data_IF_425022310916
#
_entry.id   IF_425022310916
#
_cell.length_a   1.000
_cell.length_b   1.000
_cell.length_c   1.000
_cell.angle_alpha   90.00
_cell.angle_beta   90.00
_cell.angle_gamma   90.00
#
_symmetry.space_group_name_H-M   'P 1'
#
loop_
_entity.id
_entity.type
_entity.pdbx_description
1 polymer ?
#
# COMPACT_ATOMS: atom_id res chain seq x y z
N UNK A 1 -29.15 -21.40 5.68
CA UNK A 1 -27.82 -20.74 4.63
C UNK A 1 -28.13 -19.33 4.97
N UNK A 2 -27.11 -18.72 5.49
CA UNK A 2 -26.97 -17.41 5.93
C UNK A 2 -25.88 -16.78 4.82
N UNK A 3 -26.59 -15.85 4.11
CA UNK A 3 -25.43 -15.71 3.01
C UNK A 3 -25.08 -14.78 3.58
N UNK A 4 -23.42 -14.56 3.55
CA UNK A 4 -22.55 -14.00 3.56
C UNK A 4 -22.46 -12.24 2.80
N UNK A 5 -23.27 -11.38 3.66
CA UNK A 5 -23.02 -10.16 2.60
C UNK A 5 -21.67 -9.96 2.82
N UNK A 6 -21.20 -10.14 1.79
CA UNK A 6 -19.99 -9.48 1.01
C UNK A 6 -19.79 -8.34 1.24
N UNK A 7 -19.09 -8.22 2.58
CA UNK A 7 -19.11 -6.61 3.28
C UNK A 7 -17.95 -5.88 2.44
N UNK A 8 -18.69 -4.23 1.68
CA UNK A 8 -17.79 -3.10 1.31
C UNK A 8 -16.49 -3.03 1.62
N UNK A 9 -15.83 -3.40 0.92
CA UNK A 9 -14.05 -2.97 0.99
C UNK A 9 -14.07 -1.93 1.03
N UNK A 10 -13.38 -0.73 2.21
CA UNK A 10 -12.88 0.33 2.62
C UNK A 10 -11.42 0.29 1.81
N UNK A 11 -11.06 1.61 1.29
CA UNK A 11 -10.38 2.01 0.00
C UNK A 11 -9.10 2.63 1.15
N UNK A 12 -8.23 1.77 2.07
CA UNK A 12 -7.51 2.06 3.36
C UNK A 12 -6.30 1.09 2.98
N UNK A 13 -5.55 1.61 3.50
CA UNK A 13 -4.07 1.01 4.46
C UNK A 13 -4.59 0.95 5.53
N UNK A 14 -4.06 -0.57 6.55
CA UNK A 14 -4.20 -0.09 8.33
C UNK A 14 -2.92 -0.28 8.64
N UNK A 15 -2.10 -0.18 9.00
CA UNK A 15 -0.70 -0.21 9.61
C UNK A 15 -0.78 -0.59 11.12
N UNK A 16 -0.37 -1.16 11.76
CA UNK A 16 -0.81 -1.94 13.09
C UNK A 16 1.35 -1.85 13.79
N UNK A 17 1.22 -1.63 14.92
CA UNK A 17 2.56 -1.16 15.86
C UNK A 17 3.20 -2.44 15.36
N UNK A 18 2.68 -3.89 15.03
CA UNK A 18 3.54 -5.01 15.04
C UNK A 18 4.19 -5.02 13.56
N UNK A 19 4.03 -3.97 12.89
CA UNK A 19 4.36 -3.83 11.53
C UNK A 19 3.76 -4.68 10.43
N UNK A 20 2.51 -5.24 10.81
CA UNK A 20 1.49 -5.15 9.72
C UNK A 20 0.87 -4.64 9.01
N UNK A 21 0.55 -4.51 7.87
CA UNK A 21 -0.19 -4.10 7.50
C UNK A 21 -1.29 -4.86 6.21
N UNK A 22 -2.29 -4.00 6.32
CA UNK A 22 -3.48 -4.59 5.69
C UNK A 22 -4.05 -3.64 4.58
N UNK A 23 -4.20 -3.97 3.54
CA UNK A 23 -5.05 -3.22 2.51
C UNK A 23 -6.63 -3.44 2.29
N UNK A 24 -7.11 -2.59 2.09
CA UNK A 24 -8.69 -2.66 1.42
C UNK A 24 -9.49 -3.87 2.38
N UNK A 25 -9.60 -3.18 3.63
CA UNK A 25 -10.05 -4.07 5.03
C UNK A 25 -12.12 -3.90 4.73
N UNK A 26 -12.33 -4.55 5.20
CA UNK A 26 -13.96 -3.83 5.49
C UNK A 26 -14.03 -3.49 6.62
N UNK A 27 -15.29 -2.78 7.05
CA UNK A 27 -15.96 -1.96 8.03
C UNK A 27 -15.59 -2.77 9.56
N UNK A 28 -16.43 -4.42 9.34
CA UNK A 28 -15.93 -5.62 9.66
C UNK A 28 -14.17 -6.06 10.66
N UNK A 29 -13.47 -6.02 9.54
CA UNK A 29 -12.34 -6.00 10.09
C UNK A 29 -11.74 -4.95 10.86
N UNK A 30 -11.79 -3.83 9.89
CA UNK A 30 -11.28 -2.18 10.86
C UNK A 30 -11.87 -2.68 11.90
N UNK A 31 -13.37 -2.70 12.38
CA UNK A 31 -13.79 -2.55 13.95
C UNK A 31 -12.65 -3.93 14.81
N UNK A 32 -12.57 -5.04 14.07
CA UNK A 32 -11.86 -6.39 15.11
C UNK A 32 -10.48 -5.58 15.59
N UNK A 33 -9.88 -4.94 14.38
CA UNK A 33 -8.17 -4.65 14.56
C UNK A 33 -8.51 -3.23 15.76
N UNK A 34 -9.31 -2.21 15.58
CA UNK A 34 -9.66 -1.45 16.66
C UNK A 34 -10.01 -1.79 17.83
N UNK A 35 -10.34 -2.84 18.29
CA UNK A 35 -11.04 -3.59 19.28
C UNK A 35 -9.46 -4.41 19.75
N UNK A 36 -8.80 -4.79 19.41
CA UNK A 36 -7.95 -5.62 20.20
C UNK A 36 -6.47 -4.92 20.27
N UNK A 37 -6.85 -3.03 20.12
CA UNK A 37 -5.95 -2.38 20.35
C UNK A 37 -5.82 -2.33 22.17
N UNK A 38 -4.67 -2.26 22.56
CA UNK A 38 -4.90 -2.28 24.64
C UNK A 38 -5.65 -3.99 24.85
N UNK A 39 -5.82 -4.55 24.31
CA UNK A 39 -5.96 -5.83 24.68
C UNK A 39 -5.31 -7.10 24.75
N UNK A 40 -3.72 -6.87 24.98
CA UNK A 40 -2.64 -7.26 24.77
C UNK A 40 -1.43 -7.62 23.28
N UNK A 41 -2.31 -6.96 22.77
CA UNK A 41 -1.77 -6.74 21.35
C UNK A 41 -1.02 -5.68 21.06
N UNK A 42 -1.51 -5.08 19.69
CA UNK A 42 -0.98 -3.39 19.62
C UNK A 42 -1.46 -2.76 20.24
N UNK A 43 -0.71 -1.42 20.27
CA UNK A 43 -1.11 0.09 21.62
C UNK A 43 -1.56 0.66 20.61
N UNK A 44 -1.09 0.81 19.04
CA UNK A 44 -1.85 1.79 17.85
C UNK A 44 -1.86 0.85 16.96
N UNK A 45 -2.87 1.79 16.03
CA UNK A 45 -2.61 1.29 14.39
C UNK A 45 -3.12 2.91 13.85
N UNK A 46 -2.63 2.52 12.12
CA UNK A 46 -2.85 4.21 11.81
C UNK A 46 -3.49 3.82 10.04
N UNK A 47 -4.65 4.41 9.82
CA UNK A 47 -5.31 4.61 8.86
C UNK A 47 -4.66 5.77 7.35
N UNK A 48 -4.26 5.04 6.25
CA UNK A 48 -4.36 5.70 5.16
C UNK A 48 -5.12 5.35 4.03
N UNK A 49 -5.54 6.77 3.45
CA UNK A 49 -6.53 5.91 1.98
C UNK A 49 -5.80 5.51 0.79
N UNK A 50 -6.39 5.07 0.45
CA UNK A 50 -5.79 3.99 -0.73
C UNK A 50 -6.78 5.33 -2.17
N UNK A 51 -5.70 6.10 -3.00
CA UNK A 51 -4.66 6.54 -2.85
C UNK A 51 -3.90 7.23 -1.88
N UNK A 52 -2.90 6.81 -0.75
CA UNK A 52 -2.47 8.18 0.15
C UNK A 52 -1.86 8.94 -0.14
N UNK A 53 -1.89 10.05 0.42
CA UNK A 53 -1.54 11.49 0.64
C UNK A 53 -0.28 11.97 1.32
N UNK A 54 0.06 12.58 1.02
CA UNK A 54 1.28 13.02 2.04
C UNK A 54 0.28 13.91 3.29
N UNK A 55 0.62 13.95 4.53
CA UNK A 55 0.33 14.57 5.72
C UNK A 55 -1.10 14.30 6.03
N UNK A 56 -2.47 13.38 5.45
CA UNK A 56 -3.26 12.52 5.31
C UNK A 56 -3.91 11.23 5.81
N UNK A 57 -4.04 11.38 7.93
CA UNK A 57 -3.98 10.04 8.14
C UNK A 57 -5.07 9.95 8.94
N UNK A 58 -5.35 9.00 9.77
CA UNK A 58 -6.03 8.98 11.08
C UNK A 58 -5.51 7.76 11.84
N UNK A 59 -4.98 7.96 13.43
CA UNK A 59 -4.37 7.07 13.97
C UNK A 59 -5.31 7.28 15.77
N UNK A 60 -5.08 5.82 15.91
CA UNK A 60 -5.68 5.79 17.64
C UNK A 60 -4.90 5.31 18.20
N UNK A 61 -4.57 5.52 19.36
CA UNK A 61 -4.04 4.85 20.39
C UNK A 61 -4.51 4.39 21.82
N UNK A 62 -4.36 3.41 22.37
CA UNK A 62 -4.80 3.21 23.47
C UNK A 62 -3.67 3.08 25.05
N UNK A 63 -4.46 4.10 25.89
CA UNK A 63 -3.56 4.56 27.18
C UNK A 63 -3.84 3.17 27.80
N UNK A 64 -2.88 2.23 28.01
CA UNK A 64 -2.99 1.53 29.36
C UNK A 64 -2.37 1.82 30.72
N UNK A 65 -2.97 1.38 31.59
CA UNK A 65 -2.33 1.84 32.93
C UNK A 65 -0.99 1.14 32.86
N UNK A 66 0.23 2.49 32.75
CA UNK A 66 1.29 1.86 33.54
C UNK A 66 1.36 1.42 34.80
N UNK A 67 1.17 0.11 35.22
CA UNK A 67 1.79 -0.35 36.64
C UNK A 67 3.00 0.57 37.14
N UNK A 68 3.26 1.59 37.59
CA UNK A 68 4.17 1.75 38.13
C UNK A 68 5.07 0.69 38.51
N UNK A 69 6.53 0.51 38.06
CA UNK A 69 7.75 0.32 38.45
C UNK A 69 8.84 -0.06 37.20
N UNK A 70 9.92 0.76 37.75
CA UNK A 70 11.12 0.74 37.01
C UNK A 70 11.74 1.65 35.90
N UNK A 71 12.29 2.71 36.36
CA UNK A 71 12.80 3.39 35.28
C UNK A 71 14.00 2.54 34.57
N UNK A 72 13.44 2.78 32.77
CA UNK A 72 14.40 2.13 31.93
C UNK A 72 14.29 3.06 30.54
N UNK A 73 15.41 3.64 30.04
CA UNK A 73 14.84 4.05 29.19
C UNK A 73 15.38 3.03 27.73
N UNK A 74 13.30 3.36 27.30
CA UNK A 74 13.78 2.70 25.99
C UNK A 74 13.34 3.65 24.61
N UNK A 75 14.44 2.99 23.79
CA UNK A 75 14.76 3.37 22.77
C UNK A 75 13.18 3.01 21.71
N UNK A 76 12.89 4.50 21.14
CA UNK A 76 12.30 4.18 20.10
C UNK A 76 11.81 3.67 18.89
N UNK A 77 11.62 2.36 18.79
CA UNK A 77 11.37 1.99 17.70
C UNK A 77 10.89 2.55 16.35
N UNK A 78 11.96 2.88 15.10
CA UNK A 78 11.66 3.58 13.79
C UNK A 78 10.73 2.64 13.55
N UNK A 79 9.48 2.73 12.84
CA UNK A 79 8.54 2.22 12.22
C UNK A 79 8.62 2.81 10.62
N UNK A 80 8.47 2.25 9.56
CA UNK A 80 8.84 2.23 7.94
C UNK A 80 7.94 3.74 7.67
N UNK A 81 8.68 4.64 7.61
CA UNK A 81 7.83 6.02 6.39
C UNK A 81 7.35 6.93 7.49
N UNK A 82 8.44 7.31 8.22
CA UNK A 82 8.24 8.31 9.69
C UNK A 82 9.10 9.63 9.34
N UNK A 83 8.07 10.51 8.46
CA UNK A 83 8.56 11.89 8.88
C UNK A 83 9.13 12.04 10.56
N UNK A 84 10.47 12.18 10.73
CA UNK A 84 11.32 12.26 12.00
C UNK A 84 10.65 13.34 12.49
N UNK A 85 9.44 13.15 13.27
CA UNK A 85 8.89 14.53 14.13
C UNK A 85 8.88 13.65 15.45
N UNK A 86 10.03 13.91 16.84
CA UNK A 86 9.78 13.91 18.17
C UNK A 86 8.63 13.99 18.23
N UNK A 87 7.70 13.02 18.99
CA UNK A 87 6.72 13.51 19.66
C UNK A 87 6.90 13.96 21.22
N UNK A 88 7.67 15.16 20.82
CA UNK A 88 7.53 15.86 22.47
C UNK A 88 5.98 15.82 23.06
N UNK A 89 5.97 15.16 24.45
CA UNK A 89 4.89 14.77 24.96
C UNK A 89 4.47 16.21 25.54
N UNK A 90 3.94 16.99 24.96
CA UNK A 90 3.20 18.31 25.66
C UNK A 90 2.02 18.32 26.94
N UNK A 91 1.85 18.29 27.96
CA UNK A 91 1.39 18.38 29.45
C UNK A 91 -0.08 18.38 28.81
N UNK A 92 -0.85 16.77 28.31
CA UNK A 92 -2.30 16.82 28.18
C UNK A 92 -3.02 16.93 29.23
N UNK A 93 -4.22 17.11 28.81
CA UNK A 93 -5.22 16.42 29.83
C UNK A 93 -4.93 15.32 30.20
N UNK A 94 -5.27 14.97 31.75
CA UNK A 94 -5.09 13.12 31.78
C UNK A 94 -6.11 12.87 31.28
N UNK A 95 -5.54 11.95 30.62
CA UNK A 95 -7.07 10.84 30.32
C UNK A 95 -7.17 9.96 30.96
N UNK A 96 -7.93 9.01 31.67
CA UNK A 96 -8.60 7.96 32.42
C UNK A 96 -7.84 6.86 31.75
N UNK A 97 -7.34 5.64 32.84
CA UNK A 97 -7.33 4.12 32.22
C UNK A 97 -8.01 3.71 31.56
N UNK A 98 -7.57 3.27 30.34
CA UNK A 98 -8.69 2.57 29.45
C UNK A 98 -9.18 3.49 28.45
N UNK A 99 -8.63 5.00 28.13
CA UNK A 99 -9.14 5.54 26.91
C UNK A 99 -8.23 5.30 25.69
N UNK A 100 -9.15 5.63 24.79
CA UNK A 100 -8.40 6.04 23.92
C UNK A 100 -8.68 7.42 23.12
N UNK A 101 -7.05 7.87 22.27
CA UNK A 101 -6.93 8.59 21.84
C UNK A 101 -6.48 8.89 20.11
N UNK A 102 -7.82 9.03 19.63
CA UNK A 102 -7.50 9.51 17.76
C UNK A 102 -7.47 10.91 17.75
N UNK A 103 -6.79 10.33 16.44
CA UNK A 103 -5.92 11.55 16.14
C UNK A 103 -5.94 11.44 14.53
N UNK A 104 -6.02 12.94 13.58
CA UNK A 104 -6.02 13.00 12.66
C UNK A 104 -4.69 14.02 12.31
N UNK A 105 -4.20 13.52 10.74
CA UNK A 105 -3.79 14.74 10.41
C UNK A 105 -4.36 15.14 8.63
N UNK A 106 -4.57 16.06 8.29
CA UNK A 106 -5.25 16.58 7.27
C UNK A 106 -4.55 17.85 6.51
N UNK A 107 -3.63 17.04 5.57
CA UNK A 107 -2.67 17.29 4.58
C UNK A 107 -1.78 18.77 5.16
N UNK A 108 -1.44 18.91 6.57
CA UNK A 108 -0.36 19.64 6.57
C UNK A 108 0.16 19.09 8.26
N UNK A 109 1.24 19.35 8.41
CA UNK A 109 1.87 19.24 9.94
C UNK A 109 1.20 20.07 11.21
N UNK A 110 0.40 21.28 10.88
CA UNK A 110 0.03 22.36 11.70
C UNK A 110 -1.66 22.15 11.63
N UNK A 111 -2.25 20.85 10.91
CA UNK A 111 -3.47 20.57 10.62
C UNK A 111 -3.69 19.38 11.30
N UNK A 112 -3.58 19.34 13.04
CA UNK A 112 -3.14 17.56 13.24
C UNK A 112 -4.09 17.83 14.69
N UNK A 113 -4.89 17.35 14.93
CA UNK A 113 -6.23 17.27 16.17
C UNK A 113 -6.35 15.72 16.83
N UNK A 114 -6.64 16.07 17.72
CA UNK A 114 -6.71 15.34 18.69
C UNK A 114 -7.90 15.17 19.57
N UNK A 115 -8.80 13.77 19.80
CA UNK A 115 -9.73 13.93 20.57
C UNK A 115 -9.39 12.71 21.41
N UNK A 116 -10.31 12.69 22.81
CA UNK A 116 -10.11 11.38 23.70
C UNK A 116 -11.39 10.82 24.20
N UNK A 117 -11.45 9.48 24.01
CA UNK A 117 -12.57 8.59 23.69
C UNK A 117 -12.66 7.70 24.35
N UNK A 118 -13.89 7.60 25.54
CA UNK A 118 -14.13 6.38 26.53
C UNK A 118 -14.06 4.96 26.26
N UNK A 119 -14.21 4.68 25.01
CA UNK A 119 -14.36 3.42 24.30
C UNK A 119 -14.41 2.89 22.90
N UNK A 120 -14.03 1.95 22.50
CA UNK A 120 -14.16 1.62 21.11
C UNK A 120 -14.83 1.59 20.08
N UNK A 121 -15.99 1.95 20.65
CA UNK A 121 -17.44 2.21 19.62
C UNK A 121 -17.45 3.39 18.79
N UNK A 122 -17.15 4.86 19.66
CA UNK A 122 -16.73 6.08 18.77
C UNK A 122 -15.58 5.81 17.71
N UNK A 123 -14.37 5.29 17.93
CA UNK A 123 -14.01 5.08 17.49
C UNK A 123 -13.52 4.39 16.38
N UNK A 124 -14.24 3.27 16.22
CA UNK A 124 -14.67 2.66 15.14
C UNK A 124 -15.64 2.93 14.25
N UNK A 125 -16.70 4.09 14.73
CA UNK A 125 -17.53 5.09 13.80
C UNK A 125 -16.91 6.11 13.22
N UNK A 126 -16.03 6.50 14.22
CA UNK A 126 -15.11 8.03 13.47
C UNK A 126 -14.13 7.30 11.93
N UNK A 127 -13.25 6.41 12.63
CA UNK A 127 -12.43 5.75 11.43
C UNK A 127 -12.97 4.93 10.32
N UNK A 128 -14.09 4.38 10.57
CA UNK A 128 -14.82 3.87 9.45
C UNK A 128 -15.48 4.92 8.78
N UNK A 129 -16.07 5.90 8.95
CA UNK A 129 -16.64 6.83 8.10
C UNK A 129 -15.52 8.28 7.79
N UNK A 130 -14.58 8.29 8.48
CA UNK A 130 -13.31 8.69 7.78
C UNK A 130 -12.94 7.78 6.48
N UNK A 131 -12.52 6.53 6.56
CA UNK A 131 -12.05 5.57 5.48
C UNK A 131 -13.06 5.61 4.25
N UNK A 132 -14.85 5.55 4.11
CA UNK A 132 -15.60 5.55 3.39
C UNK A 132 -15.49 7.55 2.89
N UNK A 133 -14.44 8.27 3.22
CA UNK A 133 -14.52 9.67 2.89
C UNK A 133 -15.66 11.14 3.02
N UNK A 134 -16.28 10.30 4.19
CA UNK A 134 -17.46 11.42 4.57
C UNK A 134 -17.21 12.70 5.17
N UNK A 135 -17.21 13.71 4.34
CA UNK A 135 -17.09 15.13 5.11
C UNK A 135 -17.22 15.37 6.34
N UNK A 136 -18.30 14.62 6.94
CA UNK A 136 -18.86 14.99 8.01
C UNK A 136 -18.93 14.07 8.83
N UNK A 137 -17.57 13.16 8.96
CA UNK A 137 -16.81 12.17 9.82
C UNK A 137 -16.19 12.39 11.05
N UNK A 138 -15.86 13.57 11.28
CA UNK A 138 -15.55 14.59 12.70
C UNK A 138 -16.80 14.93 13.16
N UNK A 139 -17.91 15.71 13.14
CA UNK A 139 -19.18 15.98 13.43
C UNK A 139 -19.23 15.41 15.02
N UNK A 140 -19.70 15.85 15.94
CA UNK A 140 -19.91 15.21 17.07
C UNK A 140 -19.24 15.03 17.81
N UNK A 141 -17.93 15.17 17.84
CA UNK A 141 -16.81 15.14 18.55
C UNK A 141 -15.78 16.43 18.59
N UNK A 142 -15.61 16.75 20.17
CA UNK A 142 -14.67 17.64 20.06
C UNK A 142 -13.03 17.39 20.00
N UNK A 143 -12.72 18.35 18.85
CA UNK A 143 -11.44 17.96 18.69
C UNK A 143 -10.13 19.28 19.27
N UNK A 144 -9.37 18.83 19.98
CA UNK A 144 -8.01 19.51 20.10
C UNK A 144 -7.14 20.10 19.11
N UNK A 145 -6.62 21.37 18.29
CA UNK A 145 -5.64 21.03 17.82
C UNK A 145 -4.26 21.02 18.36
N UNK A 146 -3.25 19.62 17.63
CA UNK A 146 -2.26 19.68 18.38
C UNK A 146 -0.85 20.47 17.46
N UNK A 147 -0.46 21.91 18.90
CA UNK A 147 0.62 22.27 17.87
C UNK A 147 1.96 21.21 17.71
N UNK A 148 2.65 21.00 16.99
CA UNK A 148 4.04 20.80 16.54
C UNK A 148 4.58 21.97 16.11
N UNK A 149 6.29 21.86 16.66
CA UNK A 149 7.21 22.94 16.16
C UNK A 149 7.14 22.42 14.27
N UNK A 150 7.21 23.41 13.70
CA UNK A 150 7.34 23.12 12.14
C UNK A 150 8.59 22.46 11.86
N UNK A 151 7.83 21.83 10.67
CA UNK A 151 9.68 21.01 10.42
C UNK A 151 11.03 21.74 10.08
N UNK A 152 11.98 21.57 10.23
CA UNK A 152 13.09 22.23 9.61
C UNK A 152 13.09 22.39 8.01
N UNK A 153 13.26 23.33 7.72
CA UNK A 153 13.56 23.64 5.85
C UNK A 153 14.50 23.01 5.38
N UNK A 154 13.38 21.86 4.51
CA UNK A 154 14.48 21.13 3.48
C UNK A 154 15.24 21.99 2.78
N UNK A 155 16.49 21.70 2.20
CA UNK A 155 16.77 22.38 1.57
C UNK A 155 16.32 22.36 -0.34
N UNK A 156 16.58 23.18 -1.13
CA UNK A 156 16.34 23.07 -2.62
C UNK A 156 17.43 21.97 -2.90
N UNK A 157 16.75 21.09 -3.79
CA UNK A 157 17.71 20.37 -5.01
C UNK A 157 18.44 20.68 -5.53
N UNK A 158 19.77 20.60 -5.67
CA UNK A 158 20.74 20.94 -5.57
C UNK A 158 21.32 20.08 -6.92
N UNK A 159 20.82 19.94 -8.06
CA UNK A 159 21.12 18.64 -9.04
C UNK A 159 21.44 20.16 -10.71
N UNK A 160 21.89 19.20 -11.66
CA UNK A 160 21.70 19.89 -12.94
C UNK A 160 20.97 19.52 -13.24
N UNK A 161 20.14 20.21 -14.28
CA UNK A 161 19.13 19.63 -15.07
C UNK A 161 18.80 18.24 -15.75
N UNK A 162 20.61 17.65 -16.30
CA UNK A 162 20.25 16.68 -16.83
C UNK A 162 19.92 15.75 -15.57
N UNK A 163 20.87 15.83 -14.45
CA UNK A 163 20.42 14.94 -13.45
C UNK A 163 18.59 14.67 -12.69
N UNK A 164 18.43 15.87 -12.69
CA UNK A 164 16.93 16.12 -12.33
C UNK A 164 15.85 15.38 -13.13
N UNK A 165 16.04 15.77 -14.72
CA UNK A 165 15.17 15.13 -15.53
C UNK A 165 15.39 13.35 -15.50
N UNK A 166 16.86 13.10 -15.41
CA UNK A 166 16.82 11.82 -14.99
C UNK A 166 16.11 10.98 -13.77
N UNK A 167 16.42 11.46 -12.75
CA UNK A 167 15.65 11.14 -11.28
C UNK A 167 14.15 11.32 -11.63
N UNK A 168 13.71 12.38 -12.50
CA UNK A 168 12.15 12.34 -12.19
C UNK A 168 11.60 11.46 -13.12
N UNK A 169 12.15 11.22 -14.21
CA UNK A 169 12.33 9.77 -15.37
C UNK A 169 12.30 8.82 -14.77
N UNK A 170 13.11 8.54 -13.93
CA UNK A 170 13.04 7.28 -13.27
C UNK A 170 11.88 7.08 -11.67
N UNK A 171 11.26 8.13 -11.17
CA UNK A 171 10.53 8.20 -10.65
C UNK A 171 8.71 7.66 -10.96
N UNK A 172 8.99 8.57 -12.22
CA UNK A 172 7.98 8.78 -12.78
C UNK A 172 8.18 7.22 -13.38
N UNK A 173 8.75 6.52 -14.15
CA UNK A 173 8.60 5.24 -14.71
C UNK A 173 7.98 3.94 -13.85
N UNK A 174 8.59 3.60 -12.72
CA UNK A 174 8.53 2.88 -11.59
C UNK A 174 7.23 3.22 -10.51
N UNK A 175 6.84 4.76 -10.47
CA UNK A 175 5.38 5.10 -9.93
C UNK A 175 4.33 4.72 -10.99
N UNK A 176 4.78 4.35 -12.38
CA UNK A 176 3.68 4.12 -13.29
C UNK A 176 3.54 2.75 -13.53
N UNK A 177 4.57 2.11 -12.77
CA UNK A 177 4.10 0.21 -12.48
C UNK A 177 2.79 0.60 -11.43
N UNK A 178 2.84 1.23 -10.28
CA UNK A 178 1.48 1.52 -10.16
C UNK A 178 1.61 0.62 -8.26
N UNK A 179 2.68 0.11 -8.07
CA UNK A 179 3.36 -0.70 -7.28
C UNK A 179 3.75 -0.15 -6.34
N UNK A 180 4.37 0.45 -6.34
CA UNK A 180 5.56 0.94 -5.80
C UNK A 180 4.94 2.17 -4.76
N UNK A 181 5.10 2.06 -3.31
CA UNK A 181 4.81 2.95 -2.48
C UNK A 181 5.81 4.35 -2.39
N UNK A 182 5.15 5.63 -2.26
CA UNK A 182 5.54 6.49 -1.72
C UNK A 182 7.44 6.66 -1.10
N UNK A 183 6.76 5.87 0.01
CA UNK A 183 8.17 5.47 0.55
C UNK A 183 9.03 4.75 -0.31
N UNK A 184 9.01 3.54 -0.85
CA UNK A 184 10.10 2.85 -1.65
C UNK A 184 10.09 3.93 -3.07
N UNK A 185 9.46 4.70 -3.88
CA UNK A 185 9.84 5.54 -4.39
C UNK A 185 10.79 6.77 -4.39
N UNK A 186 10.72 6.96 -2.45
CA UNK A 186 11.48 8.16 -2.00
C UNK A 186 12.80 7.90 -1.73
N UNK A 187 12.99 6.38 -1.38
CA UNK A 187 14.35 5.54 -1.47
C UNK A 187 15.35 5.48 -2.35
N UNK A 188 14.21 4.87 -3.36
CA UNK A 188 14.89 5.00 -5.19
C UNK A 188 15.55 5.74 -5.08
N UNK A 189 14.46 7.20 -5.13
CA UNK A 189 15.05 8.27 -5.31
C UNK A 189 15.98 9.20 -4.60
N UNK A 190 16.60 8.55 -3.39
CA UNK A 190 17.77 9.17 -2.73
C UNK A 190 18.98 7.72 -3.11
N UNK A 191 18.69 6.90 -3.43
CA UNK A 191 19.98 5.89 -3.95
C UNK A 191 19.94 6.14 -5.85
N UNK A 192 19.70 6.93 -6.60
CA UNK A 192 19.02 6.50 -8.08
C UNK A 192 20.45 7.32 -8.70
N UNK A 193 20.99 8.72 -7.72
CA UNK A 193 22.23 9.22 -8.52
C UNK A 193 23.24 9.10 -7.82
N UNK A 194 23.29 8.12 -6.64
CA UNK A 194 25.11 7.42 -5.86
C UNK A 194 26.00 7.50 -7.01
N UNK A 195 26.55 7.87 -6.31
CA UNK A 195 28.62 7.97 -7.02
C UNK A 195 29.25 8.06 -6.09
N UNK A 196 29.88 6.83 -5.85
CA UNK A 196 31.37 6.86 -5.20
C UNK A 196 30.74 6.89 -3.51
N UNK A 197 30.01 6.58 -3.32
CA UNK A 197 29.32 7.33 -1.90
C UNK A 197 28.73 8.08 -1.56
N UNK A 198 28.49 9.00 -2.61
CA UNK A 198 27.89 10.49 -2.78
C UNK A 198 26.45 10.46 -2.90
N UNK A 199 25.54 10.59 -1.85
CA UNK A 199 24.34 11.03 -1.96
C UNK A 199 24.16 12.51 -2.29
N UNK A 200 23.84 12.83 -3.61
CA UNK A 200 23.79 14.05 -3.87
C UNK A 200 22.16 14.86 -3.28
N UNK A 201 21.20 14.06 -3.35
CA UNK A 201 20.04 13.83 -2.74
C UNK A 201 20.27 13.43 -1.27
N UNK A 202 19.02 14.26 -0.22
CA UNK A 202 19.03 13.37 0.85
C UNK A 202 17.40 12.79 0.79
N UNK A 203 16.88 11.88 1.87
CA UNK A 203 16.02 11.34 1.87
C UNK A 203 14.77 12.36 2.01
N UNK A 204 15.02 13.45 2.92
CA UNK A 204 13.77 14.69 2.92
C UNK A 204 14.25 15.68 1.59
N UNK A 205 14.65 15.15 0.55
CA UNK A 205 14.68 16.12 -0.38
C UNK A 205 13.90 14.96 -1.54
N UNK A 206 14.46 13.78 -1.28
CA UNK A 206 13.69 12.84 -2.09
C UNK A 206 11.94 12.99 -1.70
N UNK A 207 11.66 12.80 -0.76
CA UNK A 207 10.42 12.53 -0.21
C UNK A 207 9.52 13.63 -0.48
N UNK A 208 10.04 14.52 -0.45
CA UNK A 208 9.38 15.94 -1.32
C UNK A 208 9.32 16.17 -2.60
N UNK A 209 10.31 15.62 -3.62
CA UNK A 209 10.29 15.29 -4.61
C UNK A 209 9.10 14.79 -4.84
N UNK A 210 9.22 13.04 -4.84
CA UNK A 210 8.39 12.10 -4.63
C UNK A 210 6.87 12.66 -3.94
N UNK A 211 6.38 13.07 -3.30
CA UNK A 211 5.07 13.50 -3.06
C UNK A 211 4.76 14.68 -4.02
N UNK A 212 4.92 15.46 -4.74
CA UNK A 212 4.73 16.44 -5.41
C UNK A 212 4.51 15.72 -7.14
N UNK A 213 5.60 14.77 -7.41
CA UNK A 213 5.05 13.73 -8.34
C UNK A 213 4.07 12.82 -8.35
N UNK A 214 3.87 12.68 -6.63
CA UNK A 214 2.75 11.54 -6.49
C UNK A 214 0.99 12.45 -6.38
N UNK A 215 1.15 13.35 -6.09
CA UNK A 215 -0.26 14.18 -5.97
C UNK A 215 -0.54 14.52 -7.47
N UNK A 216 0.46 14.69 -8.37
CA UNK A 216 0.30 14.89 -9.89
C UNK A 216 -0.36 13.70 -10.30
N UNK A 217 0.26 12.49 -9.89
CA UNK A 217 -0.61 10.90 -10.48
C UNK A 217 -2.00 10.56 -9.82
N UNK A 218 -2.28 11.09 -8.56
CA UNK A 218 -3.36 11.13 -7.83
C UNK A 218 -4.51 11.67 -8.78
N UNK A 219 -4.01 13.41 -8.99
CA UNK A 219 -5.17 13.89 -9.76
C UNK A 219 -5.27 13.66 -10.94
N UNK A 220 -3.84 12.88 -11.69
CA UNK A 220 -4.39 12.19 -13.27
C UNK A 220 -5.40 11.12 -13.09
N UNK A 221 -5.28 10.21 -11.77
CA UNK A 221 -6.01 8.91 -11.87
C UNK A 221 -7.91 9.44 -11.56
N UNK A 222 -7.37 10.52 -10.99
CA UNK A 222 -8.68 10.88 -10.41
C UNK A 222 -10.06 11.29 -11.99
N UNK A 223 -9.13 11.22 -12.89
CA UNK A 223 -10.07 11.61 -14.04
C UNK A 223 -9.92 10.23 -14.97
N UNK A 224 -9.65 9.09 -14.62
CA UNK A 224 -10.15 7.89 -15.28
C UNK A 224 -11.32 7.41 -14.65
N UNK A 225 -11.93 6.86 -16.30
CA UNK A 225 -13.35 6.64 -16.08
C UNK A 225 -13.14 5.07 -16.05
N UNK A 226 -14.16 4.04 -15.55
CA UNK A 226 -14.24 3.08 -15.53
C UNK A 226 -13.46 2.10 -14.81
N UNK A 227 -12.91 0.74 -15.57
CA UNK A 227 -12.11 -0.27 -15.13
C UNK A 227 -11.53 -0.25 -15.95
N UNK A 228 -10.04 -0.38 -15.49
CA UNK A 228 -8.59 0.29 -16.45
C UNK A 228 -8.34 -1.76 -16.24
N UNK A 229 -7.07 -1.90 -17.58
CA UNK A 229 -6.96 -2.68 -17.70
C UNK A 229 -6.05 -3.54 -16.89
N UNK A 230 -5.15 -2.94 -15.90
CA UNK A 230 -4.34 -3.32 -14.45
C UNK A 230 -5.26 -4.33 -13.60
N UNK A 231 -7.09 -3.00 -13.24
CA UNK A 231 -8.07 -3.53 -12.68
C UNK A 231 -9.01 -5.11 -12.99
N UNK A 232 -8.62 -5.22 -14.43
CA UNK A 232 -9.06 -6.59 -15.20
C UNK A 232 -8.44 -7.01 -14.78
N UNK A 233 -7.25 -7.25 -14.89
CA UNK A 233 -5.79 -8.36 -14.50
C UNK A 233 -6.21 -9.04 -13.06
N UNK A 234 -5.84 -8.08 -12.16
CA UNK A 234 -6.39 -7.96 -10.82
C UNK A 234 -7.50 -9.11 -10.38
N UNK A 235 -8.88 -8.76 -11.49
CA UNK A 235 -10.00 -9.64 -10.79
C UNK A 235 -9.93 -10.69 -11.64
N UNK A 236 -8.90 -10.99 -13.25
CA UNK A 236 -8.36 -12.04 -13.92
C UNK A 236 -8.07 -13.08 -12.49
N UNK A 237 -6.95 -12.06 -11.96
CA UNK A 237 -5.76 -13.39 -11.09
C UNK A 237 -6.65 -13.68 -9.38
N UNK A 238 -7.58 -12.60 -9.34
CA UNK A 238 -8.75 -13.37 -7.69
C UNK A 238 -9.61 -14.78 -8.59
N UNK A 239 -10.01 -14.64 -9.52
CA UNK A 239 -10.59 -15.74 -10.06
C UNK A 239 -9.97 -16.67 -10.40
N UNK A 240 -8.98 -16.70 -10.67
CA UNK A 240 -7.74 -18.01 -10.48
C UNK A 240 -7.00 -18.63 -8.83
N UNK A 241 -7.00 -17.96 -8.37
CA UNK A 241 -7.04 -17.97 -6.95
C UNK A 241 -8.09 -18.51 -5.87
N UNK A 242 -9.50 -18.19 -6.71
CA UNK A 242 -10.51 -19.00 -5.89
C UNK A 242 -10.54 -20.41 -6.55
N UNK A 243 -10.07 -20.89 -7.92
CA UNK A 243 -9.70 -22.02 -8.27
C UNK A 243 -8.64 -22.95 -8.10
N UNK A 244 -7.63 -22.33 -7.31
CA UNK A 244 -6.80 -23.16 -6.94
C UNK A 244 -5.41 -22.99 -7.64
N UNK A 245 -5.12 -21.60 -8.05
CA UNK A 245 -3.91 -21.60 -9.20
C UNK A 245 -3.43 -20.17 -8.65
N UNK A 246 -2.40 -20.15 -7.75
CA UNK A 246 -1.74 -19.46 -7.40
C UNK A 246 -1.13 -18.25 -8.14
N UNK A 247 -1.86 -16.97 -7.70
CA UNK A 247 -1.67 -16.05 -8.90
C UNK A 247 -1.15 -14.36 -7.89
N UNK A 248 -0.19 -14.17 -8.97
CA UNK A 248 0.72 -12.97 -8.36
C UNK A 248 1.21 -11.71 -9.11
N UNK A 249 0.58 -10.88 -8.88
CA UNK A 249 1.07 -9.35 -9.92
C UNK A 249 2.64 -9.07 -9.08
N UNK A 250 3.52 -8.51 -9.81
CA UNK A 250 4.77 -8.12 -9.84
C UNK A 250 5.25 -8.53 -8.85
N UNK A 251 5.21 -9.73 -8.79
CA UNK A 251 6.00 -10.70 -8.03
C UNK A 251 7.34 -11.37 -8.40
N UNK A 252 8.49 -10.53 -7.54
CA UNK A 252 10.08 -10.68 -7.21
C UNK A 252 10.62 -9.84 -8.97
N UNK A 253 11.50 -9.42 -8.68
CA UNK A 253 12.48 -8.40 -9.63
C UNK A 253 12.58 -9.45 -11.19
N UNK A 254 12.52 -10.61 -11.09
CA UNK A 254 12.70 -11.09 -12.27
C UNK A 254 12.16 -13.08 -12.56
N UNK A 255 12.24 -13.15 -13.50
CA UNK A 255 11.76 -14.42 -14.10
C UNK A 255 12.55 -16.00 -13.28
N UNK A 256 13.50 -15.88 -12.76
CA UNK A 256 14.02 -16.58 -12.17
C UNK A 256 14.05 -16.73 -10.88
N UNK A 257 13.72 -15.22 -9.76
CA UNK A 257 13.61 -15.31 -8.57
C UNK A 257 11.96 -15.72 -8.25
N UNK A 258 11.05 -14.99 -9.59
CA UNK A 258 10.13 -15.66 -10.03
C UNK A 258 9.21 -16.67 -9.42
N UNK A 259 10.50 -17.95 -10.86
CA UNK A 259 10.34 -18.90 -10.46
C UNK A 259 10.61 -20.05 -9.12
N UNK A 260 11.61 -19.34 -8.51
CA UNK A 260 11.97 -19.85 -7.32
C UNK A 260 11.29 -19.93 -6.21
N UNK A 261 10.26 -18.50 -6.02
CA UNK A 261 9.19 -18.38 -4.51
C UNK A 261 8.13 -18.44 -5.29
N UNK A 262 7.56 -18.59 -6.23
CA UNK A 262 6.10 -19.02 -6.02
C UNK A 262 5.84 -20.12 -5.73
N UNK A 263 6.20 -21.28 -5.58
CA UNK A 263 5.71 -22.43 -4.36
C UNK A 263 5.72 -21.75 -3.48
N UNK A 264 6.28 -21.41 -3.02
CA UNK A 264 5.72 -20.91 -1.14
C UNK A 264 4.62 -19.75 -1.30
N UNK A 265 4.79 -18.66 -2.25
CA UNK A 265 3.67 -17.74 -2.16
C UNK A 265 2.30 -17.94 -2.04
N UNK A 266 1.90 -18.86 -1.93
CA UNK A 266 0.14 -19.40 -2.55
C UNK A 266 -0.18 -20.89 -1.52
N UNK A 267 -1.51 -20.96 -1.24
CA UNK A 267 -1.56 -22.45 -1.09
C UNK A 267 -0.88 -23.46 -1.03
N UNK A 268 -0.80 -24.49 -0.03
CA UNK A 268 -0.34 -25.47 -0.15
C UNK A 268 -0.92 -26.61 -1.01
N UNK A 269 -2.26 -26.27 -1.50
CA UNK A 269 -2.89 -26.93 -2.08
C UNK A 269 -3.22 -26.47 -3.75
N UNK A 270 -2.74 -25.51 -3.89
CA UNK A 270 -2.60 -25.19 -5.47
C UNK A 270 -1.69 -26.31 -6.10
N UNK A 271 -2.77 -26.06 -7.45
CA UNK A 271 -2.05 -27.10 -8.34
C UNK A 271 -1.24 -26.72 -9.63
N UNK A 272 -1.60 -25.25 -9.56
CA UNK A 272 -0.38 -24.42 -10.62
C UNK A 272 -0.40 -22.62 -10.18
N UNK A 273 0.44 -22.44 -10.99
CA UNK A 273 0.59 -20.81 -10.46
C UNK A 273 0.75 -20.11 -11.92
N UNK A 274 0.12 -18.60 -11.55
CA UNK A 274 0.75 -17.63 -12.94
C UNK A 274 1.47 -16.57 -12.17
N UNK A 275 2.30 -15.67 -12.67
CA UNK A 275 2.89 -14.32 -12.23
C UNK A 275 2.92 -13.62 -13.26
N UNK A 276 3.26 -12.45 -13.14
CA UNK A 276 4.28 -11.56 -14.12
C UNK A 276 5.29 -10.33 -12.52
N UNK A 277 6.55 -10.51 -13.27
CA UNK A 277 7.70 -10.09 -12.31
C UNK A 277 7.75 -7.90 -12.72
N UNK A 278 8.51 -7.32 -11.82
CA UNK A 278 8.65 -6.20 -11.74
C UNK A 278 8.98 -5.70 -13.61
N UNK A 279 10.64 -6.85 -13.73
CA UNK A 279 10.67 -6.25 -15.33
C UNK A 279 8.98 -6.55 -16.08
N UNK A 280 8.14 -6.95 -16.50
CA UNK A 280 6.96 -7.32 -17.04
C UNK A 280 6.21 -5.92 -16.96
N UNK A 281 6.44 -5.69 -15.70
CA UNK A 281 5.46 -4.54 -15.50
C UNK A 281 5.86 -3.31 -15.74
N UNK A 282 7.44 -3.24 -16.03
CA UNK A 282 8.08 -2.22 -16.23
C UNK A 282 7.99 -1.80 -18.06
N UNK A 283 7.78 -3.25 -19.03
CA UNK A 283 7.56 -2.98 -20.39
C UNK A 283 5.90 -2.94 -20.22
N UNK A 284 5.20 -3.41 -19.70
CA UNK A 284 3.84 -2.66 -19.43
C UNK A 284 3.32 -1.48 -20.16
N UNK A 285 4.30 -1.19 -18.42
CA UNK A 285 3.71 0.67 -18.25
C UNK A 285 4.79 1.81 -19.51
N UNK A 286 5.39 0.67 -20.20
CA UNK A 286 5.99 1.53 -21.68
C UNK A 286 5.54 0.95 -22.83
N UNK A 287 4.28 -0.08 -22.29
CA UNK A 287 3.65 0.15 -23.45
C UNK A 287 3.70 -1.06 -25.23
N UNK A 288 4.41 -2.31 -24.18
CA UNK A 288 5.19 -3.39 -24.81
C UNK A 288 4.24 -4.77 -24.42
N UNK A 289 2.99 -4.71 -23.70
CA UNK A 289 2.76 -5.73 -23.14
C UNK A 289 3.32 -5.94 -22.06
N UNK A 290 2.35 -7.23 -21.43
CA UNK A 290 2.65 -8.01 -20.48
C UNK A 290 3.10 -9.45 -20.40
N UNK A 291 4.04 -9.57 -19.96
CA UNK A 291 4.53 -11.07 -20.17
C UNK A 291 4.33 -12.09 -18.68
N UNK A 292 3.12 -13.18 -18.94
CA UNK A 292 2.61 -14.21 -17.92
C UNK A 292 3.93 -15.40 -17.99
N UNK A 293 4.40 -15.53 -16.55
CA UNK A 293 4.79 -17.17 -16.40
C UNK A 293 3.39 -17.63 -15.59
N UNK A 294 3.33 -19.05 -15.91
CA UNK A 294 2.77 -20.07 -15.20
C UNK A 294 3.21 -21.02 -15.16
N UNK A 295 2.72 -22.31 -14.99
CA UNK A 295 3.23 -23.64 -14.61
C UNK A 295 2.34 -24.72 -13.48
N UNK A 296 2.39 -26.32 -13.82
CA UNK A 296 1.67 -26.84 -12.70
C UNK A 296 2.84 -27.15 -11.65
N UNK A 297 2.20 -27.23 -10.29
CA UNK A 297 3.59 -27.31 -9.55
C UNK A 297 3.87 -29.08 -9.34
N UNK A 298 3.29 -29.99 -10.14
CA UNK A 298 3.47 -31.19 -10.36
C UNK A 298 4.46 -31.08 -11.38
N UNK A 299 5.09 -30.09 -12.44
CA UNK A 299 5.80 -30.04 -13.58
C UNK A 299 5.33 -30.90 -14.74
N UNK A 300 4.44 -31.62 -14.92
CA UNK A 300 4.26 -32.18 -15.78
C UNK A 300 3.68 -31.39 -17.04
N UNK A 301 3.87 -31.49 -18.06
CA UNK A 301 3.58 -30.50 -19.29
C UNK A 301 2.15 -30.67 -19.28
N UNK A 302 1.09 -31.29 -19.21
CA UNK A 302 -0.47 -31.28 -19.35
C UNK A 302 -1.28 -30.51 -18.30
N UNK A 303 -0.38 -30.85 -17.36
CA UNK A 303 -1.05 -29.77 -15.84
C UNK A 303 -0.57 -28.42 -15.97
N UNK A 304 0.04 -27.77 -16.89
CA UNK A 304 0.98 -26.71 -16.96
C UNK A 304 0.08 -26.34 -18.48
N UNK A 305 -0.14 -27.28 -19.14
CA UNK A 305 -0.91 -26.52 -20.56
C UNK A 305 -2.96 -26.24 -19.86
N UNK A 306 -3.14 -27.26 -19.27
CA UNK A 306 -4.06 -26.76 -18.45
C UNK A 306 -4.31 -25.74 -17.66
N UNK A 307 -3.24 -25.44 -16.92
CA UNK A 307 -3.66 -24.37 -16.06
C UNK A 307 -3.45 -23.03 -16.94
N UNK A 308 -2.32 -23.08 -18.17
CA UNK A 308 -2.00 -21.97 -19.29
C UNK A 308 -3.98 -21.73 -19.73
N UNK A 309 -4.37 -23.03 -20.27
CA UNK A 309 -6.13 -22.95 -21.19
C UNK A 309 -6.76 -21.88 -19.81
N UNK A 310 -6.73 -22.42 -18.47
CA UNK A 310 -7.42 -21.83 -17.71
C UNK A 310 -7.07 -19.89 -17.44
N UNK A 311 -5.56 -19.84 -17.45
CA UNK A 311 -4.87 -18.27 -17.50
C UNK A 311 -5.81 -17.61 -18.54
N UNK A 312 -5.63 -17.91 -19.67
CA UNK A 312 -6.29 -17.59 -21.04
C UNK A 312 -7.65 -17.37 -20.90
N UNK A 313 -8.48 -18.22 -20.30
CA UNK A 313 -9.97 -18.31 -20.28
C UNK A 313 -10.34 -17.11 -19.25
N UNK A 314 -9.06 -16.91 -17.88
CA UNK A 314 -9.79 -15.98 -16.91
C UNK A 314 -9.44 -14.64 -17.26
N UNK A 315 -8.34 -14.21 -17.79
CA UNK A 315 -7.75 -13.48 -18.71
C UNK A 315 -9.05 -12.44 -20.02
N UNK A 316 -9.41 -13.26 -20.59
CA UNK A 316 -10.27 -13.40 -22.25
C UNK A 316 -11.69 -13.10 -21.45
N UNK A 317 -12.44 -13.38 -20.09
CA UNK A 317 -13.47 -13.16 -18.98
C UNK A 317 -13.13 -11.56 -19.16
N UNK A 318 -12.31 -11.34 -18.44
CA UNK A 318 -12.31 -10.09 -17.68
C UNK A 318 -12.12 -9.04 -19.06
N UNK A 319 -11.63 -9.53 -20.58
CA UNK A 319 -11.91 -8.49 -21.91
C UNK A 319 -10.33 -8.32 -21.87
N UNK A 320 -9.47 -8.78 -21.72
CA UNK A 320 -8.17 -9.18 -22.25
C UNK A 320 -7.92 -9.47 -23.07
N UNK A 321 -6.82 -9.14 -23.65
CA UNK A 321 -6.25 -9.72 -25.25
C UNK A 321 -4.98 -10.84 -25.05
N UNK A 322 -5.13 -12.13 -25.19
CA UNK A 322 -3.96 -12.83 -24.74
C UNK A 322 -3.53 -13.50 -25.95
N UNK A 323 -2.10 -13.53 -26.40
CA UNK A 323 -1.75 -13.95 -27.67
C UNK A 323 -0.65 -15.53 -26.70
N UNK A 324 -1.00 -16.92 -27.67
CA UNK A 324 -0.49 -17.63 -26.64
C UNK A 324 -0.57 -19.43 -27.60
N UNK A 325 0.04 -19.79 -28.33
CA UNK A 325 -0.32 -20.62 -29.03
C UNK A 325 -0.93 -22.21 -28.50
N UNK A 326 -0.48 -22.36 -27.14
CA UNK A 326 -1.37 -23.76 -26.47
C UNK A 326 0.26 -24.22 -26.07
N UNK A 327 1.08 -23.79 -26.13
CA UNK A 327 2.75 -24.58 -25.90
C UNK A 327 2.81 -24.34 -24.29
N UNK A 328 3.18 -25.46 -23.58
CA UNK A 328 3.40 -25.50 -22.24
C UNK A 328 4.93 -24.32 -21.84
N UNK A 329 5.50 -24.56 -22.66
CA UNK A 329 7.29 -23.87 -22.66
C UNK A 329 7.24 -22.86 -23.11
N UNK A 330 6.00 -22.28 -23.65
CA UNK A 330 5.79 -20.69 -23.52
C UNK A 330 5.45 -19.33 -23.00
N UNK A 331 5.67 -18.59 -22.58
CA UNK A 331 5.07 -17.70 -21.70
C UNK A 331 3.66 -17.20 -22.73
N UNK A 332 2.78 -16.53 -21.60
CA UNK A 332 1.61 -15.98 -22.22
C UNK A 332 1.74 -14.60 -22.34
N UNK A 333 1.58 -13.90 -23.54
CA UNK A 333 1.56 -12.53 -23.69
C UNK A 333 0.20 -11.86 -23.89
N UNK A 334 0.05 -10.82 -23.03
CA UNK A 334 -1.12 -9.94 -22.85
C UNK A 334 -0.83 -8.75 -23.81
N UNK A 335 -1.71 -8.68 -24.98
CA UNK A 335 -1.41 -7.78 -25.83
C UNK A 335 -2.29 -6.69 -25.75
N UNK A 336 -1.71 -5.36 -26.03
CA UNK A 336 -2.80 -4.19 -26.59
C UNK A 336 -3.02 -3.73 -25.34
N UNK A 337 -2.44 -3.72 -24.16
CA UNK A 337 -2.90 -3.30 -22.91
C UNK A 337 -2.72 -1.54 -22.82
N UNK A 338 -4.07 -1.35 -21.99
CA UNK A 338 -3.82 0.16 -21.80
C UNK A 338 -3.42 0.44 -20.32
N UNK A 339 -1.99 0.44 -19.83
CA UNK A 339 -1.32 0.29 -18.15
C UNK A 339 -1.60 1.63 -17.43
N UNK A 340 -3.06 1.75 -16.86
CA UNK A 340 -3.37 2.79 -16.22
C UNK A 340 -3.80 2.10 -14.90
N UNK A 341 -2.72 1.54 -14.27
CA UNK A 341 -2.52 1.34 -12.90
C UNK A 341 -2.64 2.41 -11.56
N UNK A 342 -3.97 2.23 -11.57
CA UNK A 342 -4.03 3.22 -9.68
C UNK A 342 -3.25 2.98 -8.90
N UNK A 343 -2.82 4.13 -8.43
CA UNK A 343 -1.40 3.94 -6.70
C UNK A 343 -2.29 2.53 -5.44
N UNK A 344 -1.26 1.81 -5.52
CA UNK A 344 -2.29 1.46 -4.59
C UNK A 344 -1.76 1.86 -2.47
N UNK A 345 -1.20 3.09 -3.01
CA UNK A 345 -0.68 3.56 -1.33
C UNK A 345 0.21 2.59 -0.61
#
# INVERSE_FOLDING_TARGET
>A
MAGATVGHMLAITVDTENGRRHSRVTAGQLADLVRRIGAGGDRFLVLQRIPDRPDVFVQVWHESESTGRGSGSGSAASGPGSASGSAASGPGSASGPGSYSLEYRDGAYDRHFRTTLGSSGPVIAAMTEWARAREDWHAGLEWERVAFEPPSAIAELDLTDEDRVLLEARIREVMTGGYATRAELAELAEDYLVSDGVHPISLAQAQQLVDRMWLERVAEQATWQGETDPERLTRAFAALEATGITARENFTCCRSCGQSEIGAAGSPRARGFVYFHSQSTDAAASGHGLTLHYGGFDGLPETTASVGHEVVAALERCGLSVEWNGDPGRALDVSRLDWRKRLAG
#
